data_IF_396759162223
#
_entry.id   IF_396759162223
#
_cell.length_a   1.000
_cell.length_b   1.000
_cell.length_c   1.000
_cell.angle_alpha   90.00
_cell.angle_beta   90.00
_cell.angle_gamma   90.00
#
_symmetry.space_group_name_H-M   'P 1'
#
loop_
_entity.id
_entity.type
_entity.pdbx_description
1 polymer ?
#
# COMPACT_ATOMS: atom_id res chain seq x y z
N UNK A 1 -26.95 -12.02 -4.45
CA UNK A 1 -26.36 -11.06 -4.32
C UNK A 1 -25.40 -11.09 -3.81
N UNK A 2 -24.77 -10.86 -2.60
CA UNK A 2 -23.59 -10.34 -1.43
C UNK A 2 -22.70 -11.83 -2.52
N UNK A 3 -23.21 -13.60 -2.44
CA UNK A 3 -21.31 -13.85 -2.66
C UNK A 3 -21.36 -14.00 -4.50
N UNK A 4 -22.80 -13.66 -4.92
CA UNK A 4 -22.39 -13.43 -6.38
C UNK A 4 -21.65 -12.54 -7.12
N UNK A 5 -21.66 -11.07 -5.96
CA UNK A 5 -20.83 -9.63 -6.36
C UNK A 5 -19.06 -10.33 -5.76
N UNK A 6 -18.92 -11.53 -4.90
CA UNK A 6 -17.73 -12.03 -4.37
C UNK A 6 -17.58 -13.14 -5.63
N UNK A 7 -17.93 -14.04 -6.26
CA UNK A 7 -17.82 -14.55 -7.03
C UNK A 7 -17.65 -14.02 -8.41
N UNK A 8 -17.91 -12.71 -8.61
CA UNK A 8 -18.37 -11.58 -10.26
C UNK A 8 -16.58 -10.98 -9.84
N UNK A 9 -16.11 -10.33 -8.34
CA UNK A 9 -15.01 -9.82 -8.20
C UNK A 9 -13.86 -10.55 -8.28
N UNK A 10 -13.67 -11.89 -7.54
CA UNK A 10 -12.69 -12.92 -8.12
C UNK A 10 -12.66 -12.81 -9.28
N UNK A 11 -13.12 -12.97 -10.60
CA UNK A 11 -13.14 -13.00 -11.81
C UNK A 11 -12.53 -11.51 -12.93
N UNK A 12 -12.68 -10.51 -12.10
CA UNK A 12 -12.49 -8.88 -12.56
C UNK A 12 -11.30 -8.75 -12.56
N UNK A 13 -10.87 -8.79 -10.88
CA UNK A 13 -9.64 -7.99 -10.41
C UNK A 13 -8.51 -9.02 -11.18
N UNK A 14 -7.53 -7.82 -11.25
CA UNK A 14 -6.24 -8.62 -11.30
C UNK A 14 -5.04 -7.74 -10.39
N UNK A 15 -4.89 -8.79 -9.35
CA UNK A 15 -4.04 -8.37 -8.47
C UNK A 15 -2.58 -8.27 -8.70
N UNK A 16 -2.06 -7.30 -8.33
CA UNK A 16 -0.68 -6.66 -8.57
C UNK A 16 -0.05 -6.25 -7.28
N UNK A 17 1.66 -6.69 -7.38
CA UNK A 17 2.01 -5.85 -5.55
C UNK A 17 3.69 -5.65 -6.54
N UNK A 18 4.14 -4.44 -6.05
CA UNK A 18 5.60 -4.20 -6.12
C UNK A 18 5.76 -4.29 -4.46
N UNK A 19 6.89 -4.36 -4.33
CA UNK A 19 7.83 -4.38 -2.66
C UNK A 19 9.23 -3.73 -2.96
N UNK A 20 9.45 -2.91 -2.32
CA UNK A 20 11.62 -2.58 -2.43
C UNK A 20 11.67 -2.50 -0.92
N UNK A 21 12.94 -2.75 -0.72
CA UNK A 21 13.46 -2.93 0.63
C UNK A 21 15.00 -1.55 0.13
N UNK A 22 15.44 -1.34 1.25
CA UNK A 22 16.60 -0.04 1.51
C UNK A 22 17.12 -0.08 2.67
N UNK A 23 18.02 0.00 2.76
CA UNK A 23 18.94 0.30 4.56
C UNK A 23 18.47 1.95 4.46
N UNK A 24 18.38 2.34 5.86
CA UNK A 24 18.03 3.57 6.52
C UNK A 24 19.50 4.13 6.44
N UNK A 25 19.67 5.09 5.60
CA UNK A 25 21.03 5.65 5.95
C UNK A 25 21.24 6.99 7.05
N UNK A 26 20.34 7.67 7.13
CA UNK A 26 20.18 8.68 8.14
C UNK A 26 18.91 8.48 9.04
N UNK A 27 19.08 8.97 9.98
CA UNK A 27 18.24 9.30 11.24
C UNK A 27 18.38 10.48 11.76
N UNK A 28 17.26 11.40 11.54
CA UNK A 28 17.10 12.59 12.26
C UNK A 28 15.70 12.88 12.72
N UNK A 29 15.52 13.44 13.90
CA UNK A 29 13.97 13.82 15.16
C UNK A 29 12.72 13.84 14.08
N UNK A 30 13.11 14.25 12.92
CA UNK A 30 11.59 14.78 11.97
C UNK A 30 11.79 13.94 10.44
N UNK A 31 13.14 13.57 10.05
CA UNK A 31 13.59 13.02 8.80
C UNK A 31 13.99 11.61 9.07
N UNK A 32 13.32 10.53 7.87
CA UNK A 32 14.28 9.58 7.66
C UNK A 32 14.99 9.59 6.27
N UNK A 33 15.88 9.08 6.33
CA UNK A 33 16.53 8.84 4.39
C UNK A 33 16.44 7.65 4.16
N UNK A 34 16.13 6.64 3.35
CA UNK A 34 16.64 5.65 2.26
C UNK A 34 17.45 5.27 1.94
N UNK A 35 18.61 4.33 1.42
CA UNK A 35 19.27 4.53 0.25
C UNK A 35 19.28 3.44 -0.35
N UNK A 36 19.29 3.51 -1.88
CA UNK A 36 18.66 4.72 -2.44
C UNK A 36 17.31 5.53 -2.42
N UNK A 37 17.32 6.63 -2.66
CA UNK A 37 16.38 7.59 -3.27
C UNK A 37 15.11 7.39 -2.62
N UNK A 38 15.13 7.97 -1.36
CA UNK A 38 13.66 8.74 -0.12
C UNK A 38 13.89 9.15 1.01
N UNK A 39 13.77 10.03 1.07
CA UNK A 39 13.64 10.94 2.30
C UNK A 39 12.24 11.34 2.52
N UNK A 40 11.94 10.80 3.84
CA UNK A 40 10.53 10.92 4.54
C UNK A 40 10.56 11.97 5.98
N UNK A 41 9.53 12.91 5.45
CA UNK A 41 9.51 14.20 6.80
C UNK A 41 8.55 13.80 7.67
N UNK A 42 8.35 13.12 8.77
CA UNK A 42 7.66 12.50 9.65
C UNK A 42 8.22 12.41 10.99
N UNK A 43 8.25 12.83 11.82
CA UNK A 43 8.39 12.13 13.33
C UNK A 43 7.79 11.10 13.60
N UNK A 44 6.58 10.65 13.34
CA UNK A 44 6.16 9.74 13.31
C UNK A 44 6.84 8.51 12.74
N UNK A 45 7.14 8.53 11.92
CA UNK A 45 8.14 7.16 10.80
C UNK A 45 9.57 7.46 11.09
N UNK A 46 10.00 8.99 11.65
CA UNK A 46 11.22 8.79 12.66
C UNK A 46 11.23 7.75 13.79
N UNK A 47 9.97 8.14 14.91
CA UNK A 47 10.06 7.30 16.30
C UNK A 47 10.20 6.08 15.58
N UNK A 48 9.20 5.38 14.40
CA UNK A 48 8.41 4.19 14.11
C UNK A 48 9.92 3.04 13.91
N UNK A 49 10.84 4.15 12.83
CA UNK A 49 12.05 3.46 12.54
C UNK A 49 13.76 3.63 12.98
N UNK A 50 13.37 4.15 14.46
CA UNK A 50 14.79 4.49 15.39
C UNK A 50 15.79 3.24 15.60
N UNK A 51 14.97 2.07 15.71
CA UNK A 51 16.36 1.18 15.93
C UNK A 51 15.99 0.33 14.41
N UNK A 52 15.23 0.53 13.67
CA UNK A 52 15.46 -0.05 12.36
C UNK A 52 16.88 -0.20 11.69
N UNK A 53 17.10 -0.88 11.09
CA UNK A 53 18.33 -1.28 10.31
C UNK A 53 17.83 -1.15 8.52
N UNK A 54 16.89 -1.66 8.58
CA UNK A 54 16.29 -1.14 7.01
C UNK A 54 14.60 -0.85 7.29
N UNK A 55 14.51 -0.30 6.05
CA UNK A 55 12.88 -0.52 5.81
C UNK A 55 12.61 -0.80 5.02
N UNK A 56 11.05 -1.22 4.36
CA UNK A 56 10.36 -2.64 3.08
C UNK A 56 9.05 -1.70 3.04
N UNK A 57 9.32 -1.37 1.70
CA UNK A 57 7.75 -0.41 1.33
C UNK A 57 6.93 -1.81 0.58
N UNK A 58 6.12 -1.47 0.36
CA UNK A 58 5.12 -2.22 -0.83
C UNK A 58 3.98 -1.19 -1.60
N UNK A 59 3.44 -1.41 -2.28
CA UNK A 59 2.13 -1.09 -2.95
C UNK A 59 1.49 -2.62 -3.49
N UNK A 60 0.10 -2.68 -2.95
CA UNK A 60 -0.85 -3.52 -3.92
C UNK A 60 -2.16 -2.70 -5.20
N UNK A 61 -2.50 -3.29 -5.62
CA UNK A 61 -3.68 -2.45 -6.99
C UNK A 61 -4.29 -4.29 -6.78
N UNK A 62 -6.00 -3.61 -7.03
CA UNK A 62 -6.62 -4.81 -7.84
C UNK A 62 -7.15 -4.57 -9.84
N UNK A 63 -6.70 -3.60 -9.65
CA UNK A 63 -6.42 -3.01 -11.20
C UNK A 63 -7.42 -1.78 -11.10
N UNK A 64 -8.27 -1.79 -12.52
CA UNK A 64 -9.34 -1.06 -12.67
C UNK A 64 -10.36 -1.60 -13.01
N UNK A 65 -10.59 -2.88 -13.64
CA UNK A 65 -12.01 -3.69 -13.82
C UNK A 65 -12.61 -3.57 -13.17
N UNK A 66 -12.54 -3.58 -11.63
CA UNK A 66 -14.25 -3.72 -10.80
C UNK A 66 -14.48 -1.94 -10.25
N UNK A 67 -13.70 -1.03 -10.60
CA UNK A 67 -14.06 0.16 -10.86
C UNK A 67 -14.73 0.39 -12.47
N UNK A 68 -14.23 0.05 -13.19
CA UNK A 68 -14.99 -0.24 -14.06
C UNK A 68 -16.07 -0.81 -14.42
N UNK A 69 -16.53 -1.93 -14.18
CA UNK A 69 -17.38 -2.76 -13.65
C UNK A 69 -18.43 -1.58 -12.97
N UNK A 70 -17.67 -1.37 -11.53
CA UNK A 70 -18.89 -0.61 -10.56
C UNK A 70 -19.83 0.71 -12.02
N UNK A 71 -19.00 1.73 -12.13
CA UNK A 71 -19.42 2.36 -13.55
C UNK A 71 -20.54 2.14 -13.90
N UNK A 72 -20.06 0.62 -14.56
CA UNK A 72 -21.44 0.26 -15.30
C UNK A 72 -22.48 -0.44 -14.58
N UNK A 73 -22.84 -0.60 -13.57
CA UNK A 73 -23.43 -0.69 -12.70
C UNK A 73 -24.24 0.61 -12.35
N UNK A 74 -23.67 1.62 -12.25
CA UNK A 74 -24.20 2.84 -11.60
C UNK A 74 -25.17 3.45 -13.14
N UNK A 75 -24.49 3.48 -14.11
CA UNK A 75 -24.89 3.47 -15.12
C UNK A 75 -26.00 2.65 -15.72
N UNK A 76 -26.47 1.95 -15.48
CA UNK A 76 -27.34 1.20 -15.53
C UNK A 76 -28.38 1.12 -14.08
N UNK A 77 -28.24 2.35 -13.51
CA UNK A 77 -29.19 2.68 -11.79
C UNK A 77 -29.16 1.08 -11.08
N UNK A 78 -27.92 0.22 -11.10
CA UNK A 78 -28.19 -0.99 -10.60
C UNK A 78 -27.11 -0.53 -8.64
N UNK A 79 -27.54 0.63 -8.50
CA UNK A 79 -27.06 1.20 -7.39
C UNK A 79 -26.58 0.69 -6.27
N UNK A 80 -27.17 -0.64 -5.40
CA UNK A 80 -26.85 -1.04 -4.78
C UNK A 80 -26.37 -2.42 -4.85
N UNK A 81 -26.11 -3.05 -6.42
CA UNK A 81 -24.97 -3.81 -6.59
C UNK A 81 -23.41 -3.07 -6.80
N UNK A 82 -23.55 -1.70 -7.32
CA UNK A 82 -22.23 -1.43 -7.70
C UNK A 82 -21.51 -0.73 -5.91
N UNK A 83 -22.28 -0.63 -4.85
CA UNK A 83 -22.39 -0.19 -3.25
C UNK A 83 -21.32 -1.93 -3.31
N UNK A 84 -22.17 -2.64 -2.87
CA UNK A 84 -21.80 -3.81 -2.80
C UNK A 84 -20.48 -4.04 -3.06
N UNK A 85 -20.32 -3.91 -4.53
CA UNK A 85 -18.81 -4.46 -5.32
C UNK A 85 -17.96 -3.26 -4.82
N UNK A 86 -18.08 -1.94 -4.44
CA UNK A 86 -17.22 -1.24 -4.37
C UNK A 86 -16.62 -1.49 -2.59
N UNK A 87 -17.39 -2.19 -2.22
CA UNK A 87 -17.21 -2.46 -0.76
C UNK A 87 -16.16 -3.85 -0.71
N UNK A 88 -16.64 -4.34 -1.00
CA UNK A 88 -16.07 -6.02 -1.51
C UNK A 88 -14.65 -5.51 -2.26
N UNK A 89 -14.20 -4.36 -2.97
CA UNK A 89 -13.26 -4.28 -3.14
C UNK A 89 -12.01 -3.49 -2.50
N UNK A 90 -12.81 -2.44 -1.53
CA UNK A 90 -12.09 -2.04 -0.38
C UNK A 90 -11.43 -3.20 0.65
N UNK A 91 -12.79 -4.26 1.14
CA UNK A 91 -11.86 -5.36 1.69
C UNK A 91 -11.07 -6.16 1.08
N UNK A 92 -10.60 -6.51 -0.59
CA UNK A 92 -9.59 -6.96 -0.63
C UNK A 92 -8.46 -6.75 -0.95
N UNK A 93 -8.65 -5.21 -1.52
CA UNK A 93 -7.26 -4.44 -1.36
C UNK A 93 -6.88 -4.44 0.04
N UNK A 94 -7.37 -4.26 0.57
CA UNK A 94 -6.98 -4.81 2.00
C UNK A 94 -6.59 -5.78 2.74
N UNK A 95 -6.83 -6.77 2.50
CA UNK A 95 -6.53 -8.04 2.46
C UNK A 95 -5.68 -7.91 1.59
N UNK A 96 -5.20 -8.19 0.89
CA UNK A 96 -4.27 -8.02 -0.18
C UNK A 96 -3.21 -7.26 0.59
N UNK A 97 -3.11 -6.45 0.91
CA UNK A 97 -1.73 -5.80 1.19
C UNK A 97 -1.74 -6.39 2.71
N UNK A 98 -2.29 -7.11 3.89
CA UNK A 98 -2.38 -7.92 4.90
C UNK A 98 -1.42 -9.12 4.45
N UNK A 99 -1.83 -9.89 3.44
CA UNK A 99 -0.91 -11.04 2.56
C UNK A 99 0.52 -10.60 2.25
N UNK A 100 0.62 -9.18 1.65
CA UNK A 100 1.87 -9.05 1.25
C UNK A 100 2.63 -8.41 2.93
N UNK A 101 1.89 -7.59 3.72
CA UNK A 101 2.81 -7.51 4.85
C UNK A 101 3.27 -9.18 5.55
N UNK A 102 2.20 -9.93 5.51
CA UNK A 102 2.37 -11.11 6.07
C UNK A 102 4.06 -11.68 5.28
N UNK A 103 3.88 -11.49 3.85
CA UNK A 103 5.17 -11.98 3.14
C UNK A 103 6.33 -11.63 3.61
N UNK A 104 6.37 -10.07 3.90
CA UNK A 104 7.33 -9.17 4.40
C UNK A 104 7.88 -9.82 5.46
N UNK A 105 6.49 -10.16 6.69
CA UNK A 105 7.10 -10.16 7.96
C UNK A 105 7.98 -12.08 8.06
N UNK A 106 7.29 -12.65 7.04
CA UNK A 106 7.77 -13.94 7.41
C UNK A 106 9.21 -14.55 6.55
N UNK A 107 9.83 -13.28 5.92
CA UNK A 107 10.96 -13.08 4.94
C UNK A 107 11.69 -12.09 6.04
N UNK A 108 11.42 -11.07 6.91
CA UNK A 108 12.20 -10.46 7.63
C UNK A 108 12.48 -11.81 9.21
N UNK A 109 11.68 -12.51 9.31
CA UNK A 109 11.50 -13.85 10.61
C UNK A 109 12.33 -14.75 10.38
N UNK A 110 12.68 -15.23 8.55
CA UNK A 110 13.55 -16.42 7.62
C UNK A 110 15.23 -15.85 8.31
N UNK A 111 15.18 -14.35 8.80
CA UNK A 111 16.40 -13.75 8.66
C UNK A 111 16.86 -13.31 10.17
N UNK A 112 15.66 -14.12 10.68
CA UNK A 112 16.07 -13.96 12.40
C UNK A 112 15.75 -12.19 12.92
N UNK A 113 15.09 -11.45 12.01
CA UNK A 113 14.32 -10.30 12.24
C UNK A 113 13.45 -9.94 12.66
N UNK A 114 12.92 -8.48 12.97
CA UNK A 114 11.11 -8.52 13.11
C UNK A 114 10.59 -7.18 12.57
N UNK A 115 9.09 -7.24 12.34
CA UNK A 115 9.22 -6.23 11.33
C UNK A 115 8.14 -5.00 12.19
N UNK A 116 7.71 -3.58 12.09
CA UNK A 116 7.42 -2.70 12.84
C UNK A 116 5.90 -3.02 12.18
N UNK A 117 4.84 -2.26 12.61
CA UNK A 117 3.67 -2.31 12.25
C UNK A 117 3.92 -1.71 10.75
N UNK A 118 2.54 -1.47 10.01
CA UNK A 118 2.66 -1.00 8.53
C UNK A 118 2.13 0.74 8.79
N UNK A 119 2.99 1.77 8.20
CA UNK A 119 2.79 3.26 7.83
C UNK A 119 2.33 3.38 6.45
N UNK A 120 1.93 4.68 6.21
CA UNK A 120 1.05 5.09 5.21
C UNK A 120 1.45 7.03 4.45
N UNK A 121 1.89 7.22 3.51
CA UNK A 121 1.35 8.28 3.87
C UNK A 121 -0.43 8.75 4.13
N UNK A 122 0.00 10.07 4.54
CA UNK A 122 -1.71 10.33 4.89
C UNK A 122 -1.73 10.26 6.45
N UNK A 123 -1.02 9.42 6.84
CA UNK A 123 -1.18 8.87 8.49
C UNK A 123 -0.45 10.11 8.93
N UNK A 124 -0.99 9.75 9.94
CA UNK A 124 -0.19 10.51 11.21
C UNK A 124 0.33 12.36 10.86
N UNK A 125 2.06 12.15 10.78
CA UNK A 125 2.19 13.59 10.29
C UNK A 125 3.03 13.20 9.33
N UNK A 126 3.22 12.19 8.73
CA UNK A 126 3.43 12.00 7.05
C UNK A 126 2.32 12.66 6.49
N UNK A 127 2.81 13.73 5.66
CA UNK A 127 1.85 14.45 4.59
C UNK A 127 1.59 13.33 3.67
N UNK A 128 0.40 13.96 2.79
CA UNK A 128 -0.06 12.71 1.73
C UNK A 128 0.63 13.27 0.33
N UNK A 129 1.09 14.36 0.34
CA UNK A 129 2.17 14.56 -0.80
C UNK A 129 3.23 13.54 -0.89
N UNK A 130 3.75 13.15 0.40
CA UNK A 130 5.25 12.23 0.13
C UNK A 130 4.97 10.62 -0.76
N UNK A 131 2.92 10.59 -0.50
CA UNK A 131 2.95 9.70 -1.80
C UNK A 131 4.08 9.71 -3.02
N UNK A 132 4.11 11.24 -3.74
CA UNK A 132 4.68 10.59 -4.75
C UNK A 132 6.16 10.55 -5.00
N UNK A 133 6.73 10.69 -4.02
CA UNK A 133 7.95 10.33 -3.95
C UNK A 133 7.87 9.06 -3.14
N UNK A 134 7.60 8.15 -2.26
CA UNK A 134 7.34 6.85 -1.80
C UNK A 134 7.04 5.78 -3.35
N UNK A 135 5.87 6.00 -3.76
CA UNK A 135 5.46 5.56 -5.05
C UNK A 135 6.35 4.93 -6.00
N UNK A 136 6.88 6.43 -6.33
CA UNK A 136 8.31 6.71 -7.41
C UNK A 136 9.01 5.76 -6.86
N UNK A 137 9.65 5.81 -5.56
CA UNK A 137 10.79 4.81 -5.45
C UNK A 137 10.47 3.18 -5.13
N UNK A 138 9.01 3.13 -5.16
CA UNK A 138 8.64 1.36 -5.16
C UNK A 138 8.60 1.10 -6.51
N UNK A 139 7.76 2.35 -6.99
CA UNK A 139 8.17 1.46 -8.86
C UNK A 139 6.85 1.16 -9.08
N UNK A 140 5.97 1.76 -8.29
CA UNK A 140 4.41 1.15 -8.28
C UNK A 140 3.84 1.45 -9.45
N UNK A 141 4.38 2.67 -10.39
CA UNK A 141 4.03 2.64 -11.87
C UNK A 141 4.23 1.44 -12.49
N UNK A 142 4.86 0.61 -12.32
CA UNK A 142 5.48 -0.75 -13.40
C UNK A 142 3.95 -1.85 -13.00
N UNK A 143 3.62 -1.86 -11.78
CA UNK A 143 2.04 -2.11 -11.41
C UNK A 143 0.50 -1.84 -11.89
N UNK A 144 0.86 -0.47 -12.24
CA UNK A 144 0.52 0.48 -13.18
C UNK A 144 -0.27 1.68 -11.71
N UNK A 145 -0.18 1.71 -10.69
CA UNK A 145 -0.14 2.59 -10.31
C UNK A 145 -0.25 4.16 -10.51
N UNK A 146 -1.00 4.69 -10.88
CA UNK A 146 -0.91 6.24 -11.12
C UNK A 146 -1.43 7.08 -9.88
N UNK A 147 -1.37 8.41 -9.86
CA UNK A 147 -1.72 9.85 -8.51
C UNK A 147 -2.44 10.88 -9.44
N UNK A 148 -3.17 10.59 -9.20
CA UNK A 148 -4.30 12.07 -9.35
C UNK A 148 -3.26 13.27 -8.75
N UNK A 149 -3.81 14.69 -9.40
CA UNK A 149 -3.02 15.75 -9.00
C UNK A 149 -2.82 16.33 -7.35
N UNK A 150 -4.12 15.52 -7.02
CA UNK A 150 -4.32 16.00 -5.21
C UNK A 150 -3.73 14.42 -4.69
N UNK A 151 -3.16 13.65 -5.27
CA UNK A 151 -2.12 12.51 -4.48
C UNK A 151 -3.35 11.34 -4.16
N UNK A 152 -4.44 11.25 -5.27
CA UNK A 152 -4.79 10.42 -4.53
C UNK A 152 -4.79 8.80 -5.96
N UNK A 153 -4.21 8.16 -5.14
CA UNK A 153 -4.01 6.54 -5.88
C UNK A 153 -5.22 5.67 -7.35
N UNK A 154 -4.67 6.27 -8.53
CA UNK A 154 -5.60 5.09 -9.35
C UNK A 154 -4.72 3.96 -9.87
N UNK A 155 -5.23 2.38 -9.99
CA UNK A 155 -6.89 2.58 -9.13
C UNK A 155 -7.12 2.79 -8.09
N UNK A 156 -8.06 2.99 -7.80
CA UNK A 156 -8.58 3.67 -6.51
C UNK A 156 -8.60 2.63 -5.04
N UNK A 157 -8.96 1.43 -5.94
CA UNK A 157 -8.62 0.13 -4.80
C UNK A 157 -6.87 -0.40 -4.72
N UNK A 158 -5.96 0.24 -3.94
CA UNK A 158 -4.43 0.50 -3.89
C UNK A 158 -4.82 0.50 -2.60
N UNK A 159 -3.46 0.31 -1.81
CA UNK A 159 -2.94 0.22 -0.79
C UNK A 159 -1.56 0.43 -0.94
N UNK A 160 -0.92 1.50 0.09
CA UNK A 160 0.83 1.43 -0.09
C UNK A 160 1.35 1.30 1.78
N UNK A 161 2.09 1.29 1.90
CA UNK A 161 2.75 0.86 2.89
C UNK A 161 4.05 0.84 3.22
N UNK A 162 5.00 1.63 4.13
CA UNK A 162 6.37 1.11 5.18
C UNK A 162 6.18 0.55 6.15
N UNK A 163 6.96 -0.35 5.90
CA UNK A 163 7.53 -1.18 7.25
C UNK A 163 8.84 -1.14 7.96
N UNK A 164 9.74 -0.87 9.10
CA UNK A 164 10.78 -1.27 9.22
C UNK A 164 11.07 -2.46 9.51
N UNK A 165 12.80 -3.11 9.40
CA UNK A 165 12.70 -4.34 10.11
C UNK A 165 13.63 -4.31 10.84
N UNK A 166 14.02 -4.87 12.25
CA UNK A 166 15.28 -4.91 13.19
C UNK A 166 15.37 -6.10 13.55
N UNK A 167 16.79 -6.11 14.42
CA UNK A 167 17.01 -7.42 14.77
C UNK A 167 15.75 -7.79 16.06
N UNK A 168 15.67 -8.99 15.89
CA UNK A 168 14.95 -9.40 17.20
C UNK A 168 15.84 -9.61 18.91
N UNK A 169 14.78 -8.38 19.66
CA UNK A 169 15.65 -8.27 20.73
C UNK A 169 15.86 -9.60 21.44
#
# INVERSE_FOLDING_TARGET
>A
MIKDEIDLSRRIISPKQVVAYSKISRHEPVTVNLEPGLAIKSIRISELLSDCESACGFAVTLGYHLEEKIRVLLAQKNTVRALVLDAIGSVVAEELAELTNAQVKEDAARNGMVTTMRFSPGYGDWHLSGQKDFLAWLGAGQIGIKLTDNFQMLPEKSVSAIIGIKNKE
#
